data_IF_052341735712
#
_entry.id   IF_052341735712
#
_cell.length_a   1.000
_cell.length_b   1.000
_cell.length_c   1.000
_cell.angle_alpha   90.00
_cell.angle_beta   90.00
_cell.angle_gamma   90.00
#
_symmetry.space_group_name_H-M   'P 1'
#
loop_
_entity.id
_entity.type
_entity.pdbx_description
1 polymer ?
#
# COMPACT_ATOMS: atom_id res chain seq x y z
N UNK A 1 15.34 2.13 10.02
CA UNK A 1 16.37 1.88 10.97
C UNK A 1 17.07 1.16 10.60
N UNK A 2 18.04 1.39 10.97
CA UNK A 2 19.83 0.76 10.49
C UNK A 2 20.02 -0.67 11.03
N UNK A 3 20.00 -1.79 10.32
CA UNK A 3 20.44 -2.93 10.96
C UNK A 3 18.92 -4.02 11.95
N UNK A 4 18.20 -3.54 11.49
CA UNK A 4 16.77 -4.19 11.53
C UNK A 4 16.41 -4.71 10.69
N UNK A 5 16.51 -6.40 9.99
CA UNK A 5 16.38 -7.07 9.08
C UNK A 5 15.31 -8.20 9.35
N UNK A 6 14.32 -8.72 8.56
CA UNK A 6 13.36 -9.38 8.12
C UNK A 6 13.75 -10.40 9.84
N UNK A 7 14.37 -11.04 10.15
CA UNK A 7 14.78 -12.30 10.81
C UNK A 7 14.83 -11.58 12.57
N UNK A 8 15.38 -10.66 12.49
CA UNK A 8 15.41 -9.66 13.83
C UNK A 8 13.62 -9.20 13.86
N UNK A 9 13.12 -8.69 13.15
CA UNK A 9 12.18 -8.20 12.99
C UNK A 9 10.84 -9.18 13.65
N UNK A 10 11.30 -9.81 12.82
CA UNK A 10 9.67 -11.48 13.56
C UNK A 10 10.13 -12.04 14.64
N UNK A 11 11.36 -11.99 15.09
CA UNK A 11 12.07 -12.27 16.56
C UNK A 11 11.06 -11.24 17.81
N UNK A 12 11.47 -10.01 17.36
CA UNK A 12 11.02 -8.63 18.15
C UNK A 12 9.69 -9.16 18.17
N UNK A 13 8.58 -9.17 16.93
CA UNK A 13 7.25 -8.93 17.07
C UNK A 13 6.79 -10.10 17.62
N UNK A 14 7.74 -11.44 17.50
CA UNK A 14 6.92 -12.57 17.94
C UNK A 14 7.14 -12.94 19.70
N UNK A 15 8.65 -11.99 20.04
CA UNK A 15 8.96 -11.88 21.30
C UNK A 15 8.76 -10.94 22.19
N UNK A 16 7.89 -9.90 21.86
CA UNK A 16 7.29 -8.93 22.19
C UNK A 16 5.88 -9.31 22.35
N UNK A 17 5.42 -10.04 21.77
CA UNK A 17 3.77 -10.13 21.40
C UNK A 17 2.91 -8.96 21.07
N UNK A 18 3.45 -7.91 20.37
CA UNK A 18 2.76 -6.58 20.16
C UNK A 18 3.35 -5.77 19.38
N UNK A 19 2.77 -4.70 18.86
CA UNK A 19 3.28 -3.61 17.83
C UNK A 19 4.20 -2.62 18.44
N UNK A 20 4.92 -1.59 17.58
CA UNK A 20 5.95 -1.05 17.70
C UNK A 20 5.44 0.09 18.92
N UNK A 21 4.47 0.70 19.68
CA UNK A 21 3.71 0.64 20.76
C UNK A 21 4.67 0.14 22.21
N UNK A 22 4.61 -1.26 21.82
CA UNK A 22 4.72 -2.49 23.33
C UNK A 22 6.17 -2.64 23.02
N UNK A 23 6.56 -2.21 21.78
CA UNK A 23 8.49 -2.35 21.91
C UNK A 23 8.87 -1.21 22.65
N UNK A 24 8.10 -0.08 22.34
CA UNK A 24 9.13 1.26 23.12
C UNK A 24 8.58 0.71 24.50
N UNK A 25 7.20 0.46 24.71
CA UNK A 25 7.19 0.33 26.54
C UNK A 25 7.55 -0.52 27.21
N UNK A 26 8.72 -1.42 26.48
CA UNK A 26 9.32 -2.48 27.86
C UNK A 26 10.60 -2.55 26.86
N UNK A 27 11.79 -1.77 26.67
CA UNK A 27 12.69 -2.17 26.27
C UNK A 27 13.95 -3.05 26.63
N UNK A 28 13.87 -3.16 27.94
CA UNK A 28 14.13 -4.17 28.99
C UNK A 28 13.83 -5.34 28.45
N UNK A 29 13.09 -5.44 28.34
CA UNK A 29 12.59 -7.37 27.62
C UNK A 29 13.00 -7.32 26.46
N UNK A 30 13.43 -6.07 25.48
CA UNK A 30 14.00 -6.40 24.24
C UNK A 30 15.06 -7.04 24.21
N UNK A 31 16.15 -6.75 25.19
CA UNK A 31 17.44 -7.03 25.80
C UNK A 31 17.31 -8.66 25.74
N UNK A 32 16.47 -9.39 26.47
CA UNK A 32 16.20 -10.34 27.17
C UNK A 32 15.93 -11.66 26.25
N UNK A 33 15.42 -10.99 25.21
CA UNK A 33 15.27 -11.81 23.78
C UNK A 33 16.51 -12.55 23.26
N UNK A 34 16.64 -13.91 22.82
CA UNK A 34 17.75 -14.79 22.26
C UNK A 34 17.86 -14.90 21.02
N UNK A 35 17.45 -13.74 20.18
CA UNK A 35 18.03 -13.13 18.70
C UNK A 35 19.53 -12.43 18.65
N UNK A 36 20.34 -12.82 17.39
CA UNK A 36 21.52 -12.26 17.67
C UNK A 36 21.36 -10.33 17.56
N UNK A 37 21.38 -9.81 18.40
CA UNK A 37 22.30 -8.36 18.32
C UNK A 37 20.72 -7.53 19.26
N UNK A 38 19.95 -8.91 20.23
CA UNK A 38 18.61 -7.98 21.13
C UNK A 38 19.79 -7.05 22.25
N UNK A 39 20.59 -7.38 22.42
CA UNK A 39 21.95 -6.37 23.60
C UNK A 39 21.94 -5.24 22.87
N UNK A 40 22.21 -4.68 21.72
CA UNK A 40 22.41 -3.93 21.24
C UNK A 40 21.69 -3.06 20.39
N UNK A 41 20.24 -3.59 19.84
CA UNK A 41 18.90 -3.65 19.46
C UNK A 41 18.27 -2.15 20.28
N UNK A 42 18.28 -2.73 21.90
CA UNK A 42 17.62 -1.75 22.63
C UNK A 42 18.04 -0.22 22.31
N UNK A 43 19.29 0.21 22.80
CA UNK A 43 19.67 1.56 22.30
C UNK A 43 19.63 1.79 20.70
N UNK A 44 19.54 1.27 19.65
CA UNK A 44 19.51 1.82 18.58
C UNK A 44 18.30 1.67 18.34
N UNK A 45 17.17 1.18 18.83
CA UNK A 45 15.45 1.59 18.94
C UNK A 45 15.42 2.70 19.36
N UNK A 46 15.57 2.99 20.99
CA UNK A 46 16.15 3.93 21.77
C UNK A 46 16.14 5.49 20.70
N UNK A 47 17.43 5.44 20.06
CA UNK A 47 18.26 6.52 19.28
C UNK A 47 17.14 6.87 18.14
N UNK A 48 16.20 5.63 17.37
CA UNK A 48 15.72 5.64 15.98
C UNK A 48 14.65 5.84 16.48
N UNK A 49 13.56 5.49 17.64
CA UNK A 49 12.61 6.05 18.01
C UNK A 49 11.33 6.48 16.83
N UNK A 50 11.89 7.98 16.82
CA UNK A 50 10.66 8.96 15.95
C UNK A 50 10.77 8.44 14.37
N UNK A 51 12.06 7.88 13.87
CA UNK A 51 12.43 7.43 12.53
C UNK A 51 11.47 6.06 12.51
N UNK A 52 11.34 5.23 13.77
CA UNK A 52 10.06 4.11 13.98
C UNK A 52 9.18 4.47 13.25
N UNK A 53 8.67 5.13 14.64
CA UNK A 53 6.75 5.88 14.44
C UNK A 53 6.88 6.29 12.91
N UNK A 54 7.46 7.10 12.50
CA UNK A 54 7.31 7.98 11.46
C UNK A 54 7.17 6.53 9.61
N UNK A 55 8.01 5.48 10.45
CA UNK A 55 8.25 4.70 9.03
C UNK A 55 6.95 3.67 9.04
N UNK A 56 6.84 3.59 10.56
CA UNK A 56 5.05 3.06 10.37
C UNK A 56 3.95 3.45 10.02
N UNK A 57 3.88 5.33 10.25
CA UNK A 57 2.71 6.10 10.12
C UNK A 57 2.82 5.44 8.05
N UNK A 58 3.64 5.67 7.22
CA UNK A 58 4.15 5.60 6.52
C UNK A 58 3.63 4.65 5.72
N UNK A 59 4.39 3.37 6.33
CA UNK A 59 3.78 1.88 6.16
C UNK A 59 2.26 1.73 6.34
N UNK A 60 1.86 2.07 6.77
CA UNK A 60 0.33 2.47 7.23
C UNK A 60 -0.80 2.43 6.13
N UNK A 61 -1.06 1.84 5.43
CA UNK A 61 -2.25 1.98 4.59
C UNK A 61 -3.51 3.18 4.71
N UNK A 62 -3.30 3.96 4.19
CA UNK A 62 -4.91 4.74 4.60
C UNK A 62 -6.40 4.29 3.89
N UNK A 63 -6.93 3.48 4.77
CA UNK A 63 -8.62 3.06 4.45
C UNK A 63 -9.44 3.81 4.10
N UNK A 64 -9.89 5.27 5.23
CA UNK A 64 -10.47 5.96 5.03
C UNK A 64 -10.13 7.24 3.67
N UNK A 65 -9.94 6.98 2.47
CA UNK A 65 -9.83 7.44 1.69
C UNK A 65 -11.29 8.37 1.02
N UNK A 66 -11.61 9.73 1.03
CA UNK A 66 -12.72 10.02 0.31
C UNK A 66 -12.57 9.89 -1.01
N UNK A 67 -13.07 8.91 -1.54
CA UNK A 67 -12.60 8.53 -2.90
C UNK A 67 -14.69 9.00 -3.40
N UNK A 68 -14.55 10.09 -4.70
CA UNK A 68 -15.73 10.47 -5.86
C UNK A 68 -16.24 9.90 -6.16
N UNK A 69 -15.74 8.10 -6.30
CA UNK A 69 -15.78 7.20 -7.07
C UNK A 69 -16.72 6.03 -6.55
N UNK A 70 -17.55 4.94 -5.98
CA UNK A 70 -18.32 3.85 -5.92
C UNK A 70 -17.53 2.53 -6.68
N UNK A 71 -17.42 1.02 -5.90
CA UNK A 71 -17.20 0.11 -6.36
C UNK A 71 -17.95 -0.08 -8.02
N UNK A 72 -18.94 0.21 -7.97
CA UNK A 72 -20.29 0.30 -9.17
C UNK A 72 -19.67 1.07 -10.37
N UNK A 73 -18.86 2.05 -10.04
CA UNK A 73 -18.14 3.34 -11.04
C UNK A 73 -16.92 2.80 -11.95
N UNK A 74 -16.26 1.54 -11.36
CA UNK A 74 -15.02 1.11 -11.59
C UNK A 74 -15.34 -0.05 -12.70
N UNK A 75 -15.85 0.24 -13.46
CA UNK A 75 -16.18 -0.72 -14.86
C UNK A 75 -14.92 -0.92 -15.78
N UNK A 76 -14.72 -1.76 -16.07
CA UNK A 76 -13.77 -1.87 -17.80
C UNK A 76 -13.87 -1.57 -19.04
N UNK A 77 -13.84 -0.11 -19.31
CA UNK A 77 -14.35 0.13 -20.62
C UNK A 77 -13.30 0.08 -21.71
N UNK A 78 -13.59 -0.33 -22.82
CA UNK A 78 -13.01 -0.76 -24.04
C UNK A 78 -12.77 0.98 -24.19
N UNK A 79 -10.51 0.18 -24.57
CA UNK A 79 -10.23 1.74 -24.96
C UNK A 79 -10.21 2.38 -26.02
N UNK A 80 -10.20 3.54 -25.74
CA UNK A 80 -10.20 4.88 -26.79
C UNK A 80 -9.07 4.44 -27.86
N UNK A 81 -9.12 4.20 -28.83
CA UNK A 81 -8.61 3.72 -30.25
C UNK A 81 -7.39 4.92 -30.84
N UNK A 82 -8.09 5.68 -31.19
CA UNK A 82 -8.29 7.35 -31.51
C UNK A 82 -7.45 7.98 -30.79
N UNK A 83 -7.86 7.96 -29.52
CA UNK A 83 -6.88 9.15 -28.39
C UNK A 83 -5.49 8.06 -28.27
N UNK A 84 -5.66 7.06 -28.09
CA UNK A 84 -4.50 6.00 -27.90
C UNK A 84 -3.12 6.03 -29.16
N UNK A 85 -3.89 6.14 -30.64
CA UNK A 85 -2.93 6.65 -31.55
C UNK A 85 -2.53 7.76 -31.39
N UNK A 86 -3.23 8.87 -30.91
CA UNK A 86 -2.61 10.12 -30.85
C UNK A 86 -1.16 10.23 -30.11
N UNK A 87 -1.76 9.56 -28.57
CA UNK A 87 -0.52 9.35 -27.64
C UNK A 87 0.67 8.80 -27.90
N UNK A 88 0.42 7.88 -28.51
CA UNK A 88 1.44 6.91 -29.01
C UNK A 88 2.07 7.31 -29.95
N UNK A 89 1.79 8.52 -30.73
CA UNK A 89 2.58 9.08 -31.73
C UNK A 89 3.53 9.93 -30.89
N UNK A 90 2.56 10.77 -29.95
CA UNK A 90 3.62 12.17 -29.37
C UNK A 90 4.58 11.33 -29.11
N UNK A 91 4.45 10.70 -27.87
CA UNK A 91 5.14 9.50 -26.92
C UNK A 91 6.32 8.63 -27.87
N UNK A 92 6.26 8.43 -29.31
CA UNK A 92 7.16 7.34 -30.35
C UNK A 92 6.96 6.33 -29.66
N UNK A 93 5.71 5.69 -29.17
CA UNK A 93 5.82 4.41 -28.72
C UNK A 93 5.69 3.24 -29.79
N UNK A 94 6.47 3.12 -30.83
CA UNK A 94 6.30 2.61 -32.35
C UNK A 94 5.97 1.10 -31.95
N UNK A 95 6.69 0.34 -31.15
CA UNK A 95 6.30 -1.04 -31.07
C UNK A 95 4.30 -0.38 -30.55
N UNK A 96 3.85 -0.43 -29.18
CA UNK A 96 2.93 -0.34 -28.83
C UNK A 96 1.63 0.28 -30.47
N UNK A 97 2.20 1.32 -30.38
CA UNK A 97 1.42 1.62 -32.25
C UNK A 97 1.63 0.36 -33.14
N UNK A 98 2.59 -0.34 -33.24
CA UNK A 98 2.16 -1.22 -34.35
C UNK A 98 1.32 -2.50 -33.53
N UNK A 99 1.05 -2.77 -32.77
CA UNK A 99 0.19 -3.56 -31.85
C UNK A 99 -1.33 -3.28 -31.89
N UNK A 100 -1.25 -1.98 -31.37
CA UNK A 100 -2.56 -1.07 -31.55
C UNK A 100 -3.32 -1.27 -32.70
N UNK A 101 -2.44 -1.07 -33.57
CA UNK A 101 -2.95 -0.91 -35.28
C UNK A 101 -3.21 -2.38 -35.91
N UNK A 102 -2.23 -3.50 -35.34
CA UNK A 102 -2.81 -4.89 -35.88
C UNK A 102 -3.90 -5.38 -34.97
N UNK A 103 -4.76 -5.03 -34.09
CA UNK A 103 -5.98 -4.95 -33.46
C UNK A 103 -5.71 -5.86 -32.32
N UNK A 104 -4.30 -6.25 -31.55
CA UNK A 104 -3.52 -6.48 -30.46
C UNK A 104 -3.97 -6.05 -29.15
N UNK A 105 -4.81 -5.29 -29.44
CA UNK A 105 -5.57 -4.74 -27.80
C UNK A 105 -6.41 -5.11 -27.77
N UNK A 106 -6.24 -7.07 -27.26
CA UNK A 106 -7.35 -7.60 -26.08
C UNK A 106 -7.90 -7.02 -25.22
N UNK A 107 -8.76 -6.24 -25.26
CA UNK A 107 -9.83 -5.63 -23.79
C UNK A 107 -10.72 -6.93 -23.43
N UNK A 108 -11.12 -7.07 -22.30
CA UNK A 108 -11.77 -7.84 -21.85
C UNK A 108 -13.03 -7.64 -22.25
N UNK A 109 -13.14 -8.25 -23.39
CA UNK A 109 -14.47 -8.26 -24.79
C UNK A 109 -16.00 -9.14 -23.99
N UNK A 110 -16.16 -8.99 -22.57
CA UNK A 110 -17.29 -9.68 -22.24
C UNK A 110 -18.08 -8.84 -21.25
N UNK A 111 -17.66 -7.32 -21.21
CA UNK A 111 -18.14 -6.29 -20.15
C UNK A 111 -18.72 -5.61 -20.74
N UNK A 112 -19.79 -5.07 -20.55
CA UNK A 112 -20.29 -3.64 -20.81
C UNK A 112 -19.53 -2.14 -20.60
N UNK A 113 -19.25 -1.82 -22.05
CA UNK A 113 -17.94 -0.62 -21.90
C UNK A 113 -18.37 0.24 -20.29
N UNK A 114 -18.23 0.39 -19.78
CA UNK A 114 -18.75 1.86 -18.36
C UNK A 114 -18.30 2.87 -19.13
N UNK A 115 -18.38 3.83 -18.94
CA UNK A 115 -18.33 5.16 -19.33
C UNK A 115 -17.25 5.94 -18.21
N UNK A 116 -15.94 6.21 -19.41
CA UNK A 116 -15.04 6.79 -18.25
C UNK A 116 -15.66 8.01 -17.56
N UNK A 117 -15.45 7.86 -16.37
CA UNK A 117 -15.66 8.95 -15.39
C UNK A 117 -15.41 10.28 -15.56
N UNK A 118 -16.35 11.50 -15.31
CA UNK A 118 -15.50 12.75 -15.85
C UNK A 118 -15.03 12.94 -15.24
N UNK A 119 -13.83 13.54 -15.30
CA UNK A 119 -12.60 14.05 -14.48
C UNK A 119 -12.69 15.47 -13.52
N UNK A 120 -13.72 14.86 -12.83
CA UNK A 120 -14.01 16.00 -11.47
C UNK A 120 -12.70 16.02 -10.59
N UNK A 121 -12.61 17.34 -10.45
CA UNK A 121 -11.30 17.98 -9.26
C UNK A 121 -11.55 17.18 -8.24
N UNK A 122 -10.42 16.20 -7.77
CA UNK A 122 -10.69 15.29 -6.62
C UNK A 122 -10.91 16.55 -5.68
N UNK A 123 -11.97 16.56 -5.02
CA UNK A 123 -12.19 17.57 -3.56
C UNK A 123 -11.75 16.63 -2.32
N UNK A 124 -10.66 17.30 -1.93
CA UNK A 124 -9.69 16.94 -0.42
C UNK A 124 -10.74 17.58 0.07
N UNK A 125 -11.87 16.79 0.91
CA UNK A 125 -12.37 17.14 2.70
C UNK A 125 -11.64 16.21 3.62
N UNK A 126 -12.03 16.87 4.66
CA UNK A 126 -10.98 16.91 5.29
C UNK A 126 -12.17 15.83 6.61
N UNK A 127 -12.30 14.97 6.88
CA UNK A 127 -12.65 14.08 7.43
C UNK A 127 -12.60 14.32 9.09
N UNK A 128 -13.13 14.41 10.17
CA UNK A 128 -13.45 14.52 11.61
C UNK A 128 -12.76 13.19 12.10
N UNK A 129 -11.67 12.73 12.82
CA UNK A 129 -10.80 11.70 13.13
C UNK A 129 -11.47 10.94 13.98
N UNK A 130 -12.60 9.98 14.24
CA UNK A 130 -13.43 9.47 14.95
C UNK A 130 -12.32 8.33 15.65
N UNK A 131 -11.65 7.93 16.56
CA UNK A 131 -11.31 6.77 16.76
C UNK A 131 -12.35 5.66 17.11
N UNK A 132 -12.85 5.07 16.23
CA UNK A 132 -13.76 3.61 16.56
C UNK A 132 -12.70 2.62 16.43
N UNK A 133 -12.26 1.91 17.44
CA UNK A 133 -11.55 0.70 17.73
C UNK A 133 -12.19 -0.61 16.80
N UNK A 134 -11.86 -0.67 15.53
CA UNK A 134 -12.66 -2.12 15.38
C UNK A 134 -11.73 -3.31 15.39
N UNK A 135 -12.07 -4.56 16.09
CA UNK A 135 -10.82 -5.93 16.54
C UNK A 135 -11.05 -6.34 15.01
N UNK A 136 -9.44 -6.31 15.26
CA UNK A 136 -8.81 -6.96 14.01
C UNK A 136 -9.38 -8.19 13.62
N UNK A 137 -10.32 -8.65 12.43
CA UNK A 137 -10.62 -9.99 11.71
C UNK A 137 -11.04 -9.84 10.62
N UNK A 138 -9.70 -9.26 9.86
CA UNK A 138 -9.83 -9.48 7.99
C UNK A 138 -8.51 -9.72 7.70
N UNK A 139 -7.42 -10.09 8.63
CA UNK A 139 -6.11 -10.00 7.57
C UNK A 139 -5.87 -11.41 7.18
N UNK A 140 -6.93 -12.65 6.95
CA UNK A 140 -6.57 -13.59 6.80
C UNK A 140 -6.74 -14.41 5.76
N UNK A 141 -6.85 -13.69 4.93
CA UNK A 141 -7.38 -14.14 3.18
C UNK A 141 -6.56 -13.62 2.20
N UNK A 142 -5.65 -13.26 2.29
CA UNK A 142 -4.61 -12.95 1.46
C UNK A 142 -2.97 -13.30 1.10
N UNK A 143 -3.51 -14.52 1.25
CA UNK A 143 -1.89 -15.12 0.95
C UNK A 143 -2.62 -16.75 0.12
N UNK A 144 -3.00 -16.59 -1.16
CA UNK A 144 -2.63 -17.79 -2.05
C UNK A 144 -2.41 -17.31 -3.60
N UNK A 145 -0.81 -16.53 -3.89
CA UNK A 145 -0.22 -16.61 -4.78
C UNK A 145 1.36 -17.06 -4.33
#
# INVERSE_FOLDING_TARGET
MPGVGEKTAIGLLQGMGGGLSTIYGDLERVKTLTFRGAKTLSKKLEEHRDQAFLSHQLATIKVDCDLPVGLDDLDIAHPDREALVTLYKEMEFRQWLGELLEGKDEGVDDIKSGTPAPLAPMKLRASPRSRMLLPNRLFAKITSF
#
